data_IF_182725385062
#
_entry.id   IF_182725385062
#
_cell.length_a   1.000
_cell.length_b   1.000
_cell.length_c   1.000
_cell.angle_alpha   90.00
_cell.angle_beta   90.00
_cell.angle_gamma   90.00
#
_symmetry.space_group_name_H-M   'P 1'
#
loop_
_entity.id
_entity.type
_entity.pdbx_description
1 polymer ?
#
# COMPACT_ATOMS: atom_id res chain seq x y z
N UNK A 1 21.06 21.80 14.38
CA UNK A 1 20.02 21.19 13.72
C UNK A 1 18.81 21.82 13.10
N UNK A 2 19.16 22.20 11.54
CA UNK A 2 18.59 22.51 10.87
C UNK A 2 18.22 22.13 9.31
N UNK A 3 18.73 21.75 8.58
CA UNK A 3 18.57 21.30 7.57
C UNK A 3 17.33 20.67 7.07
N UNK A 4 17.16 19.46 7.56
CA UNK A 4 16.35 18.65 7.80
C UNK A 4 15.30 19.15 7.87
N UNK A 5 14.61 20.03 8.95
CA UNK A 5 13.46 20.69 8.99
C UNK A 5 12.77 21.53 8.07
N UNK A 6 14.03 22.11 7.45
CA UNK A 6 13.26 22.87 6.08
C UNK A 6 12.87 22.41 5.11
N UNK A 7 13.91 21.18 4.79
CA UNK A 7 13.39 19.95 3.77
C UNK A 7 11.94 19.73 4.31
N UNK A 8 12.20 19.40 5.23
CA UNK A 8 10.22 18.55 5.56
C UNK A 8 9.14 19.64 5.30
N UNK A 9 9.63 20.78 5.81
CA UNK A 9 8.60 21.84 5.70
C UNK A 9 8.06 21.97 4.43
N UNK A 10 8.57 21.72 3.48
CA UNK A 10 9.02 21.76 1.62
C UNK A 10 7.53 21.70 1.01
N UNK A 11 6.87 22.09 0.35
CA UNK A 11 5.43 22.03 -0.01
C UNK A 11 5.70 20.73 -0.92
N UNK A 12 6.79 20.45 -1.25
CA UNK A 12 7.45 19.24 -1.83
C UNK A 12 6.96 17.78 -1.24
N UNK A 13 7.86 17.99 -0.24
CA UNK A 13 7.63 17.19 1.37
C UNK A 13 6.38 17.32 1.24
N UNK A 14 5.59 17.73 1.31
CA UNK A 14 4.28 17.52 2.13
C UNK A 14 2.94 16.84 0.55
N UNK A 15 3.36 17.13 -0.65
CA UNK A 15 3.17 16.95 -1.25
C UNK A 15 3.53 14.95 -1.57
N UNK A 16 4.67 14.50 -1.34
CA UNK A 16 4.69 13.44 -1.78
C UNK A 16 4.21 12.46 -0.35
N UNK A 17 4.19 12.58 0.35
CA UNK A 17 3.54 12.17 1.58
C UNK A 17 1.90 12.21 1.37
N UNK A 18 1.44 13.05 0.74
CA UNK A 18 -0.16 13.18 0.77
C UNK A 18 -0.22 12.17 -0.20
N UNK A 19 0.34 11.65 -1.71
CA UNK A 19 0.94 11.05 -2.46
C UNK A 19 1.07 9.42 -1.62
N UNK A 20 2.20 9.38 -1.37
CA UNK A 20 2.03 8.20 -0.46
C UNK A 20 1.18 7.39 0.69
N UNK A 21 0.24 8.40 0.88
CA UNK A 21 -0.86 7.74 1.55
C UNK A 21 -2.13 8.00 0.68
N UNK A 22 -1.72 7.91 -0.34
CA UNK A 22 -2.81 7.90 -1.67
C UNK A 22 -2.58 6.14 -1.84
N UNK A 23 -1.49 6.08 -2.55
CA UNK A 23 -0.95 5.27 -3.03
C UNK A 23 -1.09 3.87 -1.91
N UNK A 24 -1.06 4.46 -0.62
CA UNK A 24 -1.45 3.33 0.55
C UNK A 24 -2.85 2.64 0.14
N UNK A 25 -3.36 3.48 0.36
CA UNK A 25 -4.84 3.40 0.13
C UNK A 25 -5.50 2.64 -1.57
N UNK A 26 -4.88 3.37 -2.21
CA UNK A 26 -5.48 2.59 -2.96
C UNK A 26 -4.74 1.02 -3.64
N UNK A 27 -3.14 1.13 -2.82
CA UNK A 27 -2.94 -0.51 -3.22
C UNK A 27 -3.48 -1.53 -2.21
N UNK A 28 -3.97 -1.12 -0.64
CA UNK A 28 -4.90 -1.48 0.38
C UNK A 28 -6.62 -2.18 -0.33
N UNK A 29 -6.79 -1.21 -1.48
CA UNK A 29 -8.27 -1.49 -2.20
C UNK A 29 -8.32 -2.23 -2.74
N UNK A 30 -6.84 -2.66 -4.31
CA UNK A 30 -6.41 -3.35 -4.67
C UNK A 30 -6.13 -4.66 -4.26
N UNK A 31 -5.46 -4.73 -3.54
CA UNK A 31 -5.16 -6.40 -2.64
C UNK A 31 -6.59 -6.72 -2.17
N UNK A 32 -7.50 -6.19 -1.66
CA UNK A 32 -8.93 -6.54 -1.36
C UNK A 32 -9.21 -6.77 -2.45
N UNK A 33 -9.81 -5.83 -3.19
CA UNK A 33 -10.63 -6.04 -4.66
C UNK A 33 -9.88 -7.98 -5.50
N UNK A 34 -8.49 -8.14 -5.39
CA UNK A 34 -8.12 -9.16 -5.98
C UNK A 34 -9.02 -10.12 -5.28
N UNK A 35 -9.14 -10.43 -4.13
CA UNK A 35 -8.72 -11.56 -2.49
C UNK A 35 -10.58 -11.63 -3.07
N UNK A 36 -11.57 -10.43 -3.29
CA UNK A 36 -12.75 -10.67 -3.11
C UNK A 36 -12.93 -11.89 -4.71
N UNK A 37 -12.25 -10.79 -5.61
CA UNK A 37 -12.39 -11.71 -7.19
C UNK A 37 -11.91 -12.64 -7.17
N UNK A 38 -10.91 -13.11 -6.57
CA UNK A 38 -10.23 -14.78 -6.36
C UNK A 38 -11.67 -15.71 -5.60
N UNK A 39 -11.75 -15.36 -4.48
CA UNK A 39 -12.87 -15.90 -3.80
C UNK A 39 -14.49 -15.77 -4.69
N UNK A 40 -14.71 -15.13 -5.43
CA UNK A 40 -16.11 -15.06 -5.92
C UNK A 40 -15.80 -15.88 -6.96
N UNK A 41 -15.16 -16.08 -8.12
CA UNK A 41 -14.59 -16.95 -9.12
C UNK A 41 -14.58 -18.38 -8.11
N UNK A 42 -13.85 -18.56 -7.43
CA UNK A 42 -13.51 -19.96 -6.76
C UNK A 42 -14.84 -20.45 -6.37
N UNK A 43 -15.70 -19.77 -6.08
CA UNK A 43 -17.54 -20.41 -5.02
C UNK A 43 -18.28 -20.16 -6.10
N UNK A 44 -18.68 -19.13 -6.71
CA UNK A 44 -19.60 -18.92 -7.75
C UNK A 44 -19.37 -19.45 -8.84
N UNK A 45 -17.95 -19.28 -9.71
CA UNK A 45 -18.31 -19.54 -11.25
C UNK A 45 -17.53 -21.16 -11.12
N UNK A 46 -17.00 -21.73 -9.48
CA UNK A 46 -16.57 -23.13 -9.62
C UNK A 46 -15.17 -22.91 -10.32
N UNK A 47 -14.97 -22.31 -10.90
CA UNK A 47 -13.63 -22.26 -11.82
C UNK A 47 -12.60 -21.68 -11.07
N UNK A 48 -11.00 -21.55 -11.15
CA UNK A 48 -9.87 -21.14 -10.35
C UNK A 48 -8.87 -20.35 -11.29
N UNK A 49 -8.33 -18.89 -11.18
CA UNK A 49 -7.43 -18.57 -11.77
C UNK A 49 -6.14 -18.74 -11.69
N UNK A 50 -5.56 -19.73 -12.36
CA UNK A 50 -4.42 -19.50 -12.47
C UNK A 50 -3.68 -18.91 -12.67
N UNK A 51 -2.57 -18.54 -11.61
CA UNK A 51 -1.48 -17.30 -11.58
C UNK A 51 -2.07 -16.21 -10.37
N UNK A 52 -3.70 -16.50 -9.73
CA UNK A 52 -3.71 -15.21 -8.94
C UNK A 52 -3.00 -15.39 -7.69
N UNK A 53 -2.65 -16.39 -7.02
CA UNK A 53 -1.72 -16.29 -5.50
C UNK A 53 -1.01 -15.60 -5.94
N UNK A 54 0.31 -15.84 -7.27
CA UNK A 54 1.69 -14.92 -7.24
C UNK A 54 1.09 -13.47 -7.47
N UNK A 55 -0.20 -13.60 -8.12
CA UNK A 55 -0.31 -11.56 -8.48
C UNK A 55 -0.62 -11.36 -7.26
N UNK A 56 -1.43 -12.16 -6.34
CA UNK A 56 -2.03 -11.70 -5.03
C UNK A 56 -0.11 -11.12 -3.95
N UNK A 57 0.33 -12.12 -3.94
CA UNK A 57 1.75 -11.93 -3.40
C UNK A 57 2.60 -10.96 -3.63
N UNK A 58 2.62 -10.74 -4.99
CA UNK A 58 3.22 -9.90 -5.43
C UNK A 58 2.56 -7.89 -5.29
N UNK A 59 1.26 -8.01 -5.05
CA UNK A 59 0.45 -7.16 -4.51
C UNK A 59 0.89 -6.64 -3.51
N UNK A 60 0.71 -7.89 -2.45
CA UNK A 60 0.96 -7.60 -1.08
C UNK A 60 1.94 -6.87 -0.91
N UNK A 61 3.17 -7.39 -1.34
CA UNK A 61 4.54 -6.98 -1.25
C UNK A 61 4.61 -5.69 -1.63
N UNK A 62 4.31 -5.23 -2.39
CA UNK A 62 4.33 -3.55 -3.09
C UNK A 62 3.49 -2.94 -1.55
N UNK A 63 2.30 -3.34 -1.16
CA UNK A 63 1.79 -2.87 -0.19
C UNK A 63 2.41 -2.56 1.09
N UNK A 64 2.91 -3.95 1.58
CA UNK A 64 4.13 -4.00 2.79
C UNK A 64 5.23 -2.92 2.97
N UNK A 65 5.33 -2.73 1.78
CA UNK A 65 6.98 -1.68 1.28
C UNK A 65 6.15 -0.42 1.72
N UNK A 66 5.30 0.10 1.06
CA UNK A 66 4.27 1.61 1.00
C UNK A 66 3.65 1.72 2.55
N UNK A 67 3.56 0.46 3.18
CA UNK A 67 2.70 0.87 4.05
C UNK A 67 4.04 1.08 5.65
N UNK A 68 5.28 0.24 5.76
CA UNK A 68 6.23 -0.11 6.09
C UNK A 68 7.12 1.51 5.83
N UNK A 69 7.18 2.40 5.22
CA UNK A 69 7.74 3.21 4.49
C UNK A 69 6.95 4.75 5.37
N UNK A 70 5.42 4.54 5.58
CA UNK A 70 4.61 5.55 5.55
C UNK A 70 4.33 5.41 7.04
N UNK A 71 4.47 3.95 7.74
CA UNK A 71 4.65 3.89 9.46
C UNK A 71 5.53 4.68 10.03
N UNK A 72 7.06 4.70 9.37
CA UNK A 72 8.36 4.51 10.02
C UNK A 72 7.71 6.41 9.84
N UNK A 73 7.20 7.45 8.75
CA UNK A 73 7.46 8.33 8.72
C UNK A 73 6.20 8.97 9.66
N UNK A 74 4.92 8.43 10.46
CA UNK A 74 4.18 8.92 10.98
C UNK A 74 4.96 8.66 12.66
N UNK A 75 5.40 8.21 12.91
CA UNK A 75 6.53 7.64 13.78
C UNK A 75 5.55 7.36 14.67
N UNK A 76 4.17 6.84 14.45
CA UNK A 76 3.52 6.27 15.45
C UNK A 76 4.09 5.13 16.83
N UNK A 77 5.49 4.83 16.54
CA UNK A 77 5.94 3.22 17.13
C UNK A 77 6.64 3.19 18.12
N UNK A 78 7.64 4.94 17.86
CA UNK A 78 8.15 5.62 18.70
C UNK A 78 7.95 6.86 19.54
N UNK A 79 7.64 6.97 20.36
CA UNK A 79 7.79 8.07 21.65
C UNK A 79 8.87 8.41 21.65
#
# INVERSE_FOLDING_TARGET
MSFVETVRSSLVWKFLLKLQKALLVLSSCFVVLIMCVAVLLRYVFKTDLFGIEEIVVIAAFWLYFIGSSYGVYDKSHVK
#
